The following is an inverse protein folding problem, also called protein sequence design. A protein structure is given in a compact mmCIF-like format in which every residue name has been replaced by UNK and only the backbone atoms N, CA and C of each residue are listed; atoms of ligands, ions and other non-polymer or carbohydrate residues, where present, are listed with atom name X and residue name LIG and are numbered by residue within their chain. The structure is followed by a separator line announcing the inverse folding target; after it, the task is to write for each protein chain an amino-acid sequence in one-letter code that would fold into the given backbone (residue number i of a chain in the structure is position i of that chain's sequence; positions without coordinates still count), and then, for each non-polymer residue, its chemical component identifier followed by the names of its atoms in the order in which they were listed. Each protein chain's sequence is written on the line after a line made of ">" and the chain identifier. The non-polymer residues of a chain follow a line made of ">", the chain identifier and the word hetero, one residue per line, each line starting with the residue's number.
data_IF_106282179358
#
_entry.id   IF_106282179358
#
_cell.length_a   1.000
_cell.length_b   1.000
_cell.length_c   1.000
_cell.angle_alpha   90.00
_cell.angle_beta   90.00
_cell.angle_gamma   90.00
#
_symmetry.space_group_name_H-M   'P 1'
#
loop_
_entity.id
_entity.type
_entity.pdbx_description
1 polymer ?
#
# COMPACT_ATOMS: atom_id res chain seq x y z
N UNK A 1 -5.36 -2.73 32.82
CA UNK A 1 -5.40 -4.13 32.00
C UNK A 1 -6.75 -3.68 31.25
N UNK A 2 -6.08 -2.91 29.90
CA UNK A 2 -6.66 -2.45 28.63
C UNK A 2 -7.55 -3.69 28.01
N UNK A 3 -9.72 -3.54 28.73
CA UNK A 3 -10.11 -4.40 27.76
C UNK A 3 -9.96 -4.56 26.66
N UNK A 4 -10.80 -5.57 26.39
CA UNK A 4 -10.11 -6.28 24.67
C UNK A 4 -11.36 -5.37 23.97
N UNK A 5 -12.11 -5.20 24.77
CA UNK A 5 -13.27 -3.59 23.97
C UNK A 5 -12.88 -2.41 23.80
N UNK A 6 -11.84 -2.04 24.30
CA UNK A 6 -11.10 -0.52 24.23
C UNK A 6 -9.66 -1.05 23.05
N UNK A 7 -9.25 -2.04 22.82
CA UNK A 7 -8.74 -2.26 21.28
C UNK A 7 -9.98 -2.42 20.47
N UNK A 8 -11.20 -3.03 20.58
CA UNK A 8 -11.74 -2.96 18.98
C UNK A 8 -12.08 -1.64 18.91
N UNK A 9 -11.78 -0.41 19.22
CA UNK A 9 -12.55 0.91 18.96
C UNK A 9 -11.55 1.47 18.42
N UNK A 10 -10.44 0.80 18.46
CA UNK A 10 -9.34 1.72 17.46
C UNK A 10 -8.93 0.83 16.23
N UNK A 11 -9.68 -0.24 16.37
CA UNK A 11 -9.74 -1.13 14.92
C UNK A 11 -9.62 -0.80 13.56
N UNK A 12 -9.95 0.18 13.42
CA UNK A 12 -10.24 1.00 11.93
C UNK A 12 -8.69 1.63 11.69
N UNK A 13 -7.97 2.10 12.42
CA UNK A 13 -6.70 2.46 12.64
C UNK A 13 -5.47 1.73 12.88
N UNK A 14 -5.87 0.05 13.07
CA UNK A 14 -5.43 -0.70 13.49
C UNK A 14 -5.12 -1.18 12.59
N UNK A 15 -6.48 -1.82 12.26
CA UNK A 15 -6.50 -2.88 10.88
C UNK A 15 -5.94 -2.36 9.38
N UNK A 16 -6.80 -0.71 9.54
CA UNK A 16 -5.64 0.14 8.23
C UNK A 16 -4.37 0.23 8.21
N UNK A 17 -3.49 0.12 9.67
CA UNK A 17 -2.35 0.35 9.39
C UNK A 17 -1.61 -1.04 9.55
N UNK A 18 -2.03 -2.35 9.71
CA UNK A 18 -1.24 -3.65 9.59
C UNK A 18 -1.56 -3.91 7.93
N UNK A 19 -2.91 -3.61 7.60
CA UNK A 19 -2.39 -3.91 6.21
C UNK A 19 -1.51 -2.85 5.00
N UNK A 20 -1.34 -1.62 5.44
CA UNK A 20 -0.99 -0.48 4.89
C UNK A 20 0.65 -0.38 5.08
N UNK A 21 1.10 -0.79 6.15
CA UNK A 21 2.55 -0.66 6.57
C UNK A 21 3.28 -1.76 5.57
N UNK A 22 3.12 -3.45 6.06
CA UNK A 22 3.05 -4.59 5.06
C UNK A 22 3.57 -4.32 3.74
N UNK A 23 2.40 -3.72 2.89
CA UNK A 23 2.27 -3.22 1.59
C UNK A 23 3.14 -2.17 0.88
N UNK A 24 3.30 -0.62 2.12
CA UNK A 24 4.46 -0.14 1.68
C UNK A 24 6.05 -0.78 2.05
N UNK A 25 5.24 -1.71 3.18
CA UNK A 25 7.53 -1.77 2.97
C UNK A 25 7.62 -2.92 1.59
N UNK A 26 6.90 -3.60 1.37
CA UNK A 26 7.02 -4.53 -0.15
C UNK A 26 7.20 -3.65 -1.19
N UNK A 27 6.24 -2.22 -1.07
CA UNK A 27 6.50 -1.39 -2.54
C UNK A 27 8.07 -0.51 -2.31
N UNK A 28 8.14 -0.57 -0.87
CA UNK A 28 9.37 -0.01 -0.81
C UNK A 28 11.05 -0.77 -0.79
N UNK A 29 10.73 -1.88 -0.70
CA UNK A 29 11.74 -3.66 -1.19
C UNK A 29 12.00 -3.14 -2.86
N UNK A 30 10.59 -3.29 -3.74
CA UNK A 30 10.53 -3.31 -4.90
C UNK A 30 11.08 -2.43 -5.82
N UNK A 31 10.94 -0.94 -5.09
CA UNK A 31 11.13 0.03 -5.75
C UNK A 31 12.78 0.60 -5.64
N UNK A 32 13.55 0.11 -4.22
CA UNK A 32 14.63 -0.17 -4.11
C UNK A 32 15.54 -0.45 -4.74
N UNK A 33 15.13 -1.98 -5.00
CA UNK A 33 15.50 -2.82 -6.19
C UNK A 33 15.71 -2.18 -7.31
N UNK A 34 14.35 -1.85 -7.72
CA UNK A 34 14.81 -1.60 -9.21
C UNK A 34 14.89 -0.15 -9.52
N UNK A 35 15.35 1.00 -8.63
CA UNK A 35 16.01 1.80 -8.26
C UNK A 35 17.75 1.47 -8.18
N UNK A 36 17.79 0.43 -7.97
CA UNK A 36 19.12 0.24 -8.05
C UNK A 36 19.96 -0.67 -9.14
N UNK A 37 18.81 -1.69 -9.41
CA UNK A 37 19.08 -2.59 -10.41
C UNK A 37 17.89 -2.52 -11.69
N UNK A 38 18.48 -1.36 -12.37
CA UNK A 38 17.35 -1.18 -13.32
C UNK A 38 17.17 -2.15 -14.40
N UNK A 39 16.31 -2.36 -15.23
CA UNK A 39 16.58 -3.67 -16.04
C UNK A 39 17.20 -3.49 -17.53
N UNK A 40 16.65 -1.44 -17.86
CA UNK A 40 16.63 -1.41 -19.25
C UNK A 40 17.38 -0.18 -19.26
N UNK A 41 18.38 0.42 -18.30
CA UNK A 41 19.05 1.75 -18.19
C UNK A 41 20.55 1.28 -18.49
N UNK A 42 21.01 1.92 -19.37
CA UNK A 42 22.47 2.14 -19.51
C UNK A 42 23.22 2.98 -18.30
N UNK A 43 24.29 2.79 -17.95
CA UNK A 43 25.49 3.26 -16.82
C UNK A 43 24.79 4.58 -17.15
N UNK A 44 25.38 5.04 -17.55
CA UNK A 44 25.08 7.26 -18.21
C UNK A 44 23.64 7.47 -17.36
N UNK A 45 22.57 6.91 -17.92
CA UNK A 45 21.32 6.54 -17.90
C UNK A 45 20.94 6.72 -16.39
N UNK A 46 21.70 5.91 -15.82
CA UNK A 46 21.42 5.50 -14.27
C UNK A 46 21.75 6.87 -13.54
N UNK A 47 23.11 7.11 -13.86
CA UNK A 47 23.92 8.35 -13.23
C UNK A 47 23.17 9.86 -13.10
N UNK A 48 22.26 9.92 -14.48
CA UNK A 48 21.22 11.22 -14.63
C UNK A 48 19.76 11.36 -13.96
N UNK A 49 19.53 10.54 -13.37
CA UNK A 49 18.48 9.82 -12.14
C UNK A 49 18.38 11.35 -11.00
N UNK A 50 17.17 11.52 -10.82
CA UNK A 50 17.36 13.07 -10.30
C UNK A 50 16.53 12.62 -9.19
N UNK A 51 16.41 13.21 -8.02
CA UNK A 51 15.99 12.75 -6.61
C UNK A 51 14.11 13.29 -7.24
N UNK A 52 14.23 14.34 -7.85
CA UNK A 52 12.56 14.20 -8.52
C UNK A 52 11.78 13.20 -9.16
N UNK A 53 12.70 12.45 -10.40
CA UNK A 53 12.27 11.10 -10.67
C UNK A 53 11.88 10.01 -9.49
N UNK A 54 13.26 9.81 -8.26
CA UNK A 54 13.20 9.15 -7.38
C UNK A 54 11.61 9.21 -6.44
N UNK A 55 11.57 10.24 -6.11
CA UNK A 55 10.20 10.94 -5.59
C UNK A 55 8.85 10.29 -6.12
N UNK A 56 8.76 10.49 -7.79
CA UNK A 56 8.01 10.53 -8.28
C UNK A 56 7.31 9.46 -8.82
N UNK A 57 8.64 8.29 -9.03
CA UNK A 57 8.03 7.07 -8.93
C UNK A 57 7.78 6.18 -8.02
N UNK A 58 8.79 6.42 -6.50
CA UNK A 58 8.34 5.97 -5.08
C UNK A 58 7.15 6.03 -5.16
N UNK A 59 6.08 7.64 -5.31
CA UNK A 59 4.84 7.75 -5.00
C UNK A 59 3.72 7.03 -6.29
N UNK A 60 4.09 6.82 -7.08
CA UNK A 60 3.90 5.99 -7.98
C UNK A 60 3.30 4.66 -7.91
N UNK A 61 4.38 3.74 -7.80
CA UNK A 61 4.56 2.72 -6.95
C UNK A 61 3.68 2.47 -5.89
N UNK A 62 3.93 3.32 -4.80
CA UNK A 62 3.57 2.93 -3.55
C UNK A 62 1.94 3.14 -3.65
N UNK A 63 1.44 4.35 -4.72
CA UNK A 63 -0.31 4.22 -4.99
C UNK A 63 -0.77 2.73 -5.47
N UNK A 64 -0.18 2.62 -6.24
CA UNK A 64 -0.39 1.14 -7.46
C UNK A 64 -0.35 0.23 -6.80
N UNK A 65 0.58 -0.16 -5.28
CA UNK A 65 0.46 -1.65 -4.99
C UNK A 65 -0.69 -1.08 -3.39
N UNK A 66 -1.08 -0.07 -3.15
CA UNK A 66 -2.10 0.20 -2.19
C UNK A 66 -3.22 -0.08 -2.81
N UNK A 67 -3.40 0.48 -4.13
CA UNK A 67 -4.73 -0.05 -5.17
C UNK A 67 -5.08 -1.42 -5.17
N UNK A 68 -3.90 -2.53 -6.06
CA UNK A 68 -4.04 -3.46 -5.93
C UNK A 68 -4.24 -4.20 -4.62
N UNK A 69 -3.77 -4.14 -3.41
CA UNK A 69 -3.60 -4.67 -2.05
C UNK A 69 -5.74 -4.04 -2.06
N UNK A 70 -5.89 -2.91 -2.20
CA UNK A 70 -7.81 -2.78 -1.95
C UNK A 70 -8.54 -3.70 -3.07
N UNK A 71 -7.91 -3.95 -4.34
CA UNK A 71 -8.53 -5.03 -5.24
C UNK A 71 -8.42 -6.47 -4.41
N UNK A 72 -7.24 -6.84 -4.53
CA UNK A 72 -6.93 -8.06 -3.86
C UNK A 72 -7.68 -8.60 -2.67
N UNK A 73 -8.02 -7.67 -1.29
CA UNK A 73 -8.95 -7.61 -0.57
C UNK A 73 -10.47 -7.94 -1.34
N UNK A 74 -10.72 -7.19 -1.98
CA UNK A 74 -12.43 -7.23 -2.37
C UNK A 74 -12.64 -8.67 -3.08
N UNK A 75 -11.48 -9.12 -4.12
CA UNK A 75 -11.60 -10.45 -4.61
C UNK A 75 -11.52 -11.30 -3.91
N UNK A 76 -11.05 -11.37 -2.40
CA UNK A 76 -11.17 -12.56 -1.52
C UNK A 76 -12.33 -12.20 -0.21
N UNK A 77 -12.66 -11.07 -0.47
CA UNK A 77 -13.72 -10.67 0.88
C UNK A 77 -12.89 -10.61 2.02
N UNK A 78 -11.53 -10.30 1.74
CA UNK A 78 -11.30 -9.61 2.99
C UNK A 78 -11.45 -7.79 3.89
N UNK A 79 -11.78 -8.10 4.81
CA UNK A 79 -11.89 -6.38 5.27
C UNK A 79 -11.03 -5.64 5.45
N UNK A 80 -10.81 -5.07 4.78
CA UNK A 80 -8.95 -4.30 5.16
C UNK A 80 -9.67 -2.79 6.18
N UNK A 81 -8.71 -2.45 6.27
CA UNK A 81 -9.17 -0.69 7.32
C UNK A 81 -8.95 0.57 5.77
N UNK A 82 -8.17 -0.04 4.90
CA UNK A 82 -7.91 1.14 3.97
C UNK A 82 -8.96 1.40 2.81
N UNK A 83 -9.75 -0.45 2.98
CA UNK A 83 -11.21 -0.54 1.47
C UNK A 83 -11.95 -0.29 2.38
N UNK A 84 -12.14 -0.16 3.77
CA UNK A 84 -13.20 0.80 4.91
C UNK A 84 -13.56 2.45 4.46
N UNK A 85 -11.95 2.90 4.52
CA UNK A 85 -12.08 4.38 4.51
C UNK A 85 -12.29 4.83 2.78
N UNK A 86 -11.54 3.99 1.96
CA UNK A 86 -12.41 4.21 0.37
C UNK A 86 -14.66 3.52 0.09
N UNK A 87 -14.69 2.90 1.20
CA UNK A 87 -16.32 2.50 1.06
C UNK A 87 -16.35 1.31 -0.01
N UNK A 88 -15.11 0.05 -0.17
CA UNK A 88 -14.95 -0.71 -0.39
C UNK A 88 -14.99 -2.29 -0.16
N UNK A 89 -15.38 -1.92 1.21
CA UNK A 89 -15.72 -3.01 2.26
C UNK A 89 -16.94 -4.22 2.36
N UNK A 90 -17.51 -3.89 1.58
CA UNK A 90 -18.26 -4.70 1.08
C UNK A 90 -20.12 -3.93 0.34
N UNK A 91 -20.52 -4.78 -0.58
CA UNK A 91 -21.81 -4.37 -1.04
C UNK A 91 -22.82 -3.45 -0.55
N UNK A 92 -23.76 -2.18 -0.85
CA UNK A 92 -24.55 -2.04 0.30
C UNK A 92 -25.59 -3.27 0.76
N UNK A 93 -26.29 -2.58 1.60
CA UNK A 93 -27.41 -3.30 2.08
C UNK A 93 -28.40 -3.47 1.43
N UNK A 94 -28.69 -4.48 0.84
CA UNK A 94 -30.31 -5.02 -0.21
C UNK A 94 -31.12 -5.32 1.25
N UNK A 95 -31.69 -4.14 1.39
CA UNK A 95 -32.48 -3.67 1.87
C UNK A 95 -33.84 -3.78 1.01
#
# INVERSE_FOLDING_TARGET
>A
MDTMEQLRKHRVLNLTLIDLVPTLIVGLIIHSYLWLYPLELSEDQQTDRTFIQYAASLAIISTTLLGLGVIIHRIFGIKSGLSAHLGLNGRPNKK
#
